data_IF_490560614368
#
_entry.id   IF_490560614368
#
_cell.length_a   1.000
_cell.length_b   1.000
_cell.length_c   1.000
_cell.angle_alpha   90.00
_cell.angle_beta   90.00
_cell.angle_gamma   90.00
#
_symmetry.space_group_name_H-M   'P 1'
#
loop_
_entity.id
_entity.type
_entity.pdbx_description
1 polymer ?
#
# COMPACT_ATOMS: atom_id res chain seq x y z
N UNK A 1 -4.74 37.96 -10.42
CA UNK A 1 -4.22 36.78 -9.49
C UNK A 1 -3.59 35.82 -10.11
N UNK A 2 -2.28 35.41 -9.76
CA UNK A 2 -1.55 34.10 -9.59
C UNK A 2 -0.96 33.60 -8.75
N UNK A 3 -1.14 32.10 -8.56
CA UNK A 3 -0.46 31.36 -7.48
C UNK A 3 0.90 32.26 -7.74
N UNK A 4 1.36 31.59 -6.30
CA UNK A 4 2.94 32.40 -5.90
C UNK A 4 3.86 31.19 -5.63
N UNK A 5 3.30 29.98 -4.72
CA UNK A 5 4.22 28.86 -4.79
C UNK A 5 3.09 27.81 -4.32
N UNK A 6 3.90 26.54 -4.63
CA UNK A 6 3.49 25.20 -4.12
C UNK A 6 4.51 24.41 -3.04
N UNK A 7 3.84 24.02 -1.91
CA UNK A 7 4.70 23.08 -0.89
C UNK A 7 4.12 21.69 -0.90
N UNK A 8 4.77 20.77 -0.94
CA UNK A 8 4.54 19.19 -0.62
C UNK A 8 5.04 18.56 0.33
N UNK A 9 4.22 17.98 0.96
CA UNK A 9 4.37 16.91 2.22
C UNK A 9 3.88 15.78 2.74
N UNK A 10 4.67 14.72 2.56
CA UNK A 10 4.17 12.88 2.80
C UNK A 10 3.42 13.26 3.78
N UNK A 11 2.53 12.49 4.16
CA UNK A 11 1.30 11.94 5.17
C UNK A 11 1.22 10.77 5.14
N UNK A 12 0.36 10.52 6.07
CA UNK A 12 0.35 8.99 6.57
C UNK A 12 -1.66 9.01 5.98
N UNK A 13 -2.34 8.27 5.74
CA UNK A 13 -3.74 7.76 5.68
C UNK A 13 -4.30 7.09 7.02
N UNK A 14 -5.50 6.87 7.18
CA UNK A 14 -6.23 5.93 7.97
C UNK A 14 -6.34 4.70 8.03
N UNK A 15 -5.57 4.09 6.72
CA UNK A 15 -5.70 2.72 6.94
C UNK A 15 -4.70 2.17 5.77
N UNK A 16 -3.90 1.35 5.77
CA UNK A 16 -3.44 0.73 4.49
C UNK A 16 -3.48 0.23 3.33
N UNK A 17 -2.54 0.37 2.70
CA UNK A 17 -2.74 0.04 1.38
C UNK A 17 -2.48 -1.81 0.91
N UNK A 18 -3.57 -1.94 0.63
CA UNK A 18 -3.41 -3.93 0.12
C UNK A 18 -3.45 -4.04 -0.99
N UNK A 19 -3.02 -4.61 -1.21
CA UNK A 19 -2.30 -5.64 -2.34
C UNK A 19 -3.93 -6.51 -2.84
N UNK A 20 -5.01 -6.16 -3.36
CA UNK A 20 -5.83 -6.74 -3.50
C UNK A 20 -5.69 -8.19 -4.61
N UNK A 21 -4.73 -8.07 -5.61
CA UNK A 21 -4.71 -9.17 -6.23
C UNK A 21 -3.35 -10.00 -5.81
N UNK A 22 -3.22 -9.75 -4.85
CA UNK A 22 -2.37 -11.01 -4.19
C UNK A 22 -3.50 -11.61 -2.87
N UNK A 23 -4.07 -10.47 -2.38
CA UNK A 23 -4.74 -11.05 -1.40
C UNK A 23 -6.00 -12.19 -2.09
N UNK A 24 -6.26 -11.92 -3.09
CA UNK A 24 -7.26 -12.77 -3.84
C UNK A 24 -6.95 -14.12 -4.58
N UNK A 25 -5.57 -14.11 -4.98
CA UNK A 25 -4.36 -15.04 -4.78
C UNK A 25 -4.52 -15.98 -4.09
N UNK A 26 -4.36 -15.57 -2.74
CA UNK A 26 -4.86 -16.22 -1.72
C UNK A 26 -3.44 -16.89 -1.26
N UNK A 27 -2.48 -17.05 -1.58
CA UNK A 27 -0.94 -17.33 -1.99
C UNK A 27 -0.39 -16.61 -0.57
N UNK A 28 -0.50 -16.46 0.26
CA UNK A 28 0.13 -15.79 1.53
C UNK A 28 -0.19 -16.55 2.75
N UNK A 29 0.63 -15.95 3.38
CA UNK A 29 0.27 -16.78 5.46
C UNK A 29 -0.12 -15.49 5.98
N UNK A 30 -0.43 -15.47 6.63
CA UNK A 30 -1.45 -14.32 7.78
C UNK A 30 -0.33 -14.48 8.67
N UNK A 31 -0.33 -12.97 9.20
CA UNK A 31 0.52 -12.47 10.01
C UNK A 31 0.36 -11.38 10.73
N UNK A 32 -0.68 -11.87 12.11
CA UNK A 32 -1.05 -10.52 12.87
C UNK A 32 -2.11 -10.08 12.21
N UNK A 33 -1.88 -8.50 12.01
CA UNK A 33 -1.91 -7.29 10.79
C UNK A 33 -1.97 -7.22 9.67
N UNK A 34 -0.51 -8.28 9.12
CA UNK A 34 0.04 -8.41 8.07
C UNK A 34 -0.17 -9.77 7.59
N UNK A 35 0.36 -9.29 6.12
CA UNK A 35 0.53 -10.79 4.98
C UNK A 35 1.71 -10.95 4.52
N UNK A 36 2.11 -12.59 4.95
CA UNK A 36 3.79 -12.38 4.62
C UNK A 36 3.50 -13.22 3.06
N UNK A 37 4.15 -12.77 2.32
CA UNK A 37 3.84 -13.90 0.82
C UNK A 37 4.24 -12.51 -0.24
N UNK A 38 4.19 -13.04 -1.79
CA UNK A 38 5.05 -12.23 -2.83
C UNK A 38 3.64 -10.47 -3.09
N UNK A 39 4.30 -9.77 -3.59
CA UNK A 39 3.04 -8.69 -3.81
C UNK A 39 3.22 -8.94 -5.51
N UNK A 40 1.63 -9.07 -6.06
CA UNK A 40 1.74 -9.37 -7.13
C UNK A 40 0.83 -8.15 -8.01
N UNK A 41 0.80 -7.10 -7.23
CA UNK A 41 0.73 -5.56 -7.96
C UNK A 41 1.61 -4.67 -7.87
N UNK A 42 2.10 -4.13 -9.58
CA UNK A 42 2.78 -2.90 -9.33
C UNK A 42 3.28 -2.24 -8.80
N UNK A 43 4.24 -1.99 -8.03
CA UNK A 43 4.27 -0.39 -6.83
C UNK A 43 4.12 -1.18 -5.74
N UNK A 44 3.47 -2.18 -5.58
CA UNK A 44 3.67 -3.14 -4.04
C UNK A 44 4.60 -3.21 -3.98
N UNK A 45 5.63 -3.25 -2.40
CA UNK A 45 6.24 -4.05 -1.77
C UNK A 45 6.35 -4.99 -0.82
N UNK A 46 5.03 -5.19 -0.19
CA UNK A 46 4.59 -6.44 0.59
C UNK A 46 3.00 -6.06 0.03
N UNK A 47 2.70 -7.10 0.53
CA UNK A 47 0.90 -7.68 0.42
C UNK A 47 0.29 -6.27 1.32
N UNK A 48 0.66 -5.74 2.68
CA UNK A 48 0.06 -4.84 3.52
C UNK A 48 1.28 -3.83 3.36
N UNK A 49 0.97 -2.49 3.00
CA UNK A 49 1.83 -1.08 3.63
C UNK A 49 1.22 -0.20 3.66
#
# INVERSE_FOLDING_TARGET
>A
MRIKDVVLSKGLTGFYFDDQKAIRQGDYVENGLGYDGEPMTPGFTKIRQ
#
